data_IF_698258697680
#
_entry.id   IF_698258697680
#
_cell.length_a   1.000
_cell.length_b   1.000
_cell.length_c   1.000
_cell.angle_alpha   90.00
_cell.angle_beta   90.00
_cell.angle_gamma   90.00
#
_symmetry.space_group_name_H-M   'P 1'
#
loop_
_entity.id
_entity.type
_entity.pdbx_description
1 polymer ?
#
# COMPACT_ATOMS: atom_id res chain seq x y z
N UNK A 1 20.35 -8.02 -15.98
CA UNK A 1 19.08 -7.22 -15.82
C UNK A 1 18.74 -8.04 -14.53
N UNK A 2 18.22 -6.39 -13.59
CA UNK A 2 18.01 -6.66 -12.08
C UNK A 2 16.72 -6.73 -11.93
N UNK A 3 15.97 -8.17 -12.20
CA UNK A 3 14.75 -8.79 -12.53
C UNK A 3 13.91 -9.08 -10.50
N UNK A 4 13.25 -8.33 -10.26
CA UNK A 4 12.91 -8.57 -9.18
C UNK A 4 10.71 -9.35 -9.02
N UNK A 5 10.93 -10.02 -8.52
CA UNK A 5 9.67 -11.12 -8.42
C UNK A 5 9.13 -10.83 -7.29
N UNK A 6 8.00 -9.85 -7.65
CA UNK A 6 6.89 -9.41 -6.63
C UNK A 6 6.05 -10.13 -6.51
N UNK A 7 5.72 -10.45 -5.54
CA UNK A 7 4.32 -11.30 -4.84
C UNK A 7 3.99 -10.48 -3.84
N UNK A 8 2.45 -10.56 -4.34
CA UNK A 8 1.24 -9.77 -3.73
C UNK A 8 0.21 -10.63 -3.55
N UNK A 9 -0.82 -10.27 -2.23
CA UNK A 9 -1.96 -11.06 -1.88
C UNK A 9 -3.00 -9.88 -1.57
N UNK A 10 -4.08 -10.10 -2.83
CA UNK A 10 -5.60 -9.29 -2.84
C UNK A 10 -6.55 -10.22 -1.47
N UNK A 11 -6.94 -10.21 -1.07
CA UNK A 11 -7.30 -11.48 -0.02
C UNK A 11 -8.80 -10.67 0.61
N UNK A 12 -9.64 -10.73 0.84
CA UNK A 12 -10.80 -10.54 1.23
C UNK A 12 -10.76 -11.16 2.65
N UNK A 13 -11.26 -10.07 3.58
CA UNK A 13 -11.25 -10.12 5.03
C UNK A 13 -12.42 -10.41 6.07
N UNK A 14 -12.05 -11.84 6.94
CA UNK A 14 -13.50 -12.06 7.55
C UNK A 14 -13.31 -11.08 9.12
N UNK A 15 -13.82 -11.03 10.02
CA UNK A 15 -14.42 -11.15 11.58
C UNK A 15 -13.48 -11.36 12.21
N UNK A 16 -12.89 -12.90 11.55
CA UNK A 16 -11.71 -13.84 12.53
C UNK A 16 -10.74 -13.01 11.83
N UNK A 17 -10.05 -12.25 13.23
CA UNK A 17 -8.54 -11.77 12.78
C UNK A 17 -7.45 -12.84 12.62
N UNK A 18 -8.03 -14.07 13.34
CA UNK A 18 -6.66 -15.53 13.59
C UNK A 18 -6.75 -15.81 12.04
N UNK A 19 -8.13 -16.06 11.25
CA UNK A 19 -8.25 -16.86 9.88
C UNK A 19 -7.85 -15.87 8.96
N UNK A 20 -7.77 -14.29 8.82
CA UNK A 20 -6.91 -13.94 8.16
C UNK A 20 -5.42 -13.66 8.34
N UNK A 21 -4.84 -13.81 9.38
CA UNK A 21 -3.70 -13.58 9.57
C UNK A 21 -2.55 -15.43 9.33
N UNK A 22 -3.78 -16.21 9.12
CA UNK A 22 -3.23 -17.62 9.03
C UNK A 22 -3.52 -17.69 7.65
N UNK A 23 -4.56 -17.29 6.85
CA UNK A 23 -4.62 -17.26 5.33
C UNK A 23 -3.46 -16.15 4.35
N UNK A 24 -3.09 -15.44 5.54
CA UNK A 24 -1.88 -14.70 4.67
C UNK A 24 -0.55 -15.39 5.07
N UNK A 25 -0.11 -16.04 6.56
CA UNK A 25 0.65 -16.81 6.20
C UNK A 25 0.83 -17.42 5.25
N UNK A 26 -0.14 -18.62 5.22
CA UNK A 26 0.19 -19.47 3.76
C UNK A 26 -0.19 -19.07 2.18
N UNK A 27 -0.01 -17.65 2.44
CA UNK A 27 0.09 -17.19 0.84
C UNK A 27 1.00 -16.73 0.88
N UNK A 28 1.36 -16.03 2.14
CA UNK A 28 3.09 -15.87 2.20
C UNK A 28 3.70 -17.20 1.93
N UNK A 29 3.88 -18.26 2.49
CA UNK A 29 4.39 -19.54 2.12
C UNK A 29 4.35 -20.21 0.53
N UNK A 30 3.13 -19.97 -0.26
CA UNK A 30 3.02 -20.32 -1.29
C UNK A 30 4.06 -19.17 -2.16
N UNK A 31 3.84 -17.78 -2.09
CA UNK A 31 4.10 -16.74 -2.53
C UNK A 31 5.97 -17.06 -2.45
N UNK A 32 6.32 -17.37 -1.62
CA UNK A 32 8.00 -17.81 -1.69
C UNK A 32 8.52 -18.60 -2.50
N UNK A 33 7.59 -19.81 -2.09
CA UNK A 33 7.69 -20.80 -2.70
C UNK A 33 8.11 -21.13 -4.26
N UNK A 34 6.82 -20.14 -4.64
CA UNK A 34 7.04 -19.80 -5.91
C UNK A 34 7.77 -18.81 -6.62
N UNK A 35 8.90 -18.57 -5.76
CA UNK A 35 9.99 -17.78 -5.83
C UNK A 35 9.94 -16.04 -5.69
N UNK A 36 8.82 -15.57 -4.93
CA UNK A 36 8.56 -14.14 -4.75
C UNK A 36 10.10 -13.77 -3.84
N UNK A 37 10.31 -12.44 -4.03
CA UNK A 37 11.39 -12.39 -3.44
C UNK A 37 11.02 -11.07 -2.60
N UNK A 38 10.11 -10.25 -2.77
CA UNK A 38 9.20 -9.30 -2.37
C UNK A 38 8.14 -9.57 -2.48
N UNK A 39 7.13 -9.74 -1.12
CA UNK A 39 5.60 -9.84 -0.94
C UNK A 39 5.39 -8.77 -0.53
N UNK A 40 3.99 -8.35 -1.04
CA UNK A 40 3.67 -6.88 -0.98
C UNK A 40 1.88 -7.58 -0.09
N UNK A 41 1.47 -7.26 1.19
CA UNK A 41 -0.18 -7.19 1.88
C UNK A 41 -0.64 -6.37 1.57
N UNK A 42 -1.59 -5.88 1.66
CA UNK A 42 -3.24 -4.96 1.88
C UNK A 42 -3.13 -3.92 3.10
N UNK A 43 -3.57 -3.64 2.88
CA UNK A 43 -3.81 -2.17 4.23
C UNK A 43 -4.48 -2.47 5.28
N UNK A 44 -4.20 -2.54 6.29
CA UNK A 44 -4.72 -3.10 7.91
C UNK A 44 -5.22 -4.58 7.43
N UNK A 45 -4.68 -5.40 7.22
CA UNK A 45 -4.95 -6.78 6.78
C UNK A 45 -5.31 -7.62 7.58
N UNK A 46 -4.83 -7.55 8.91
CA UNK A 46 -5.39 -8.36 10.15
C UNK A 46 -7.00 -8.72 10.43
N UNK A 47 -7.82 -7.48 10.07
CA UNK A 47 -8.93 -7.04 10.61
C UNK A 47 -9.96 -6.99 9.11
N UNK A 48 -11.44 -7.03 9.44
CA UNK A 48 -12.22 -6.29 8.93
C UNK A 48 -11.72 -4.64 8.72
N UNK A 49 -12.42 -4.07 7.63
CA UNK A 49 -12.18 -2.25 7.44
C UNK A 49 -12.57 -1.65 8.74
N UNK A 50 -12.33 -1.48 9.67
CA UNK A 50 -12.94 -1.01 11.31
C UNK A 50 -13.37 0.55 10.97
N UNK A 51 -12.77 1.15 10.14
CA UNK A 51 -12.88 2.80 9.70
C UNK A 51 -13.77 3.11 9.37
N UNK A 52 -14.88 2.20 9.29
CA UNK A 52 -16.78 2.40 8.73
C UNK A 52 -17.44 3.22 9.18
N UNK A 53 -16.51 3.00 10.96
CA UNK A 53 -17.66 3.51 11.73
C UNK A 53 -16.69 4.38 12.61
N UNK A 54 -16.79 5.29 13.83
CA UNK A 54 -16.10 5.76 14.88
C UNK A 54 -16.91 5.02 16.17
N UNK A 55 -15.75 4.17 16.76
CA UNK A 55 -15.48 3.41 17.95
C UNK A 55 -14.40 2.94 18.62
N UNK A 56 -14.53 3.32 19.55
CA UNK A 56 -13.66 3.10 20.69
C UNK A 56 -13.27 2.07 21.29
N UNK A 57 -14.07 1.08 20.72
CA UNK A 57 -13.50 -0.45 21.23
C UNK A 57 -12.69 -0.97 19.83
N UNK A 58 -12.80 -0.18 18.92
CA UNK A 58 -11.59 -0.98 17.60
C UNK A 58 -10.16 -0.26 18.22
N UNK A 59 -9.88 0.53 19.11
CA UNK A 59 -8.74 0.79 19.34
C UNK A 59 -8.14 -0.09 20.07
N UNK A 60 -8.81 -1.55 20.74
CA UNK A 60 -7.93 -3.06 20.64
C UNK A 60 -7.68 -3.80 19.65
N UNK A 61 -7.63 -3.31 18.28
CA UNK A 61 -7.09 -4.07 17.63
C UNK A 61 -6.04 -3.33 17.25
N UNK A 62 -4.78 -2.51 17.90
CA UNK A 62 -4.25 -1.72 17.80
C UNK A 62 -2.93 -2.52 18.32
N UNK A 63 -1.72 -2.75 17.91
CA UNK A 63 -0.25 -3.60 18.30
C UNK A 63 0.79 -2.61 18.53
N UNK A 64 1.85 -2.99 19.15
CA UNK A 64 2.83 -2.02 19.21
C UNK A 64 3.81 -2.28 17.98
N UNK A 65 4.78 -1.80 17.76
CA UNK A 65 5.77 -2.42 16.62
C UNK A 65 7.36 -1.74 17.06
N UNK A 66 7.97 -3.18 17.48
CA UNK A 66 7.65 -4.76 17.29
C UNK A 66 6.40 -4.85 17.92
N UNK A 67 5.61 -5.91 17.37
CA UNK A 67 4.65 -6.55 17.93
C UNK A 67 4.34 -7.81 17.85
N UNK A 68 3.39 -8.13 17.81
CA UNK A 68 2.99 -9.75 17.53
C UNK A 68 2.74 -9.93 15.56
N UNK A 69 2.21 -9.01 15.30
CA UNK A 69 1.99 -9.07 13.45
C UNK A 69 3.50 -8.98 12.97
N UNK A 70 4.19 -8.16 13.23
CA UNK A 70 5.83 -8.06 12.68
C UNK A 70 6.57 -8.81 13.64
N UNK A 71 6.43 -9.94 14.34
CA UNK A 71 6.96 -10.82 14.87
C UNK A 71 6.74 -12.27 13.99
N UNK A 72 5.43 -12.38 13.75
CA UNK A 72 5.13 -13.17 12.91
C UNK A 72 5.87 -13.43 11.44
N UNK A 73 5.08 -11.88 10.84
CA UNK A 73 5.86 -11.96 9.46
C UNK A 73 7.09 -11.80 9.34
N UNK A 74 7.97 -10.92 10.62
CA UNK A 74 9.37 -11.21 10.65
C UNK A 74 10.07 -12.78 10.55
N UNK A 75 9.49 -13.71 11.09
CA UNK A 75 9.72 -14.91 11.22
C UNK A 75 9.71 -15.91 9.98
N UNK A 76 8.35 -15.40 9.02
CA UNK A 76 8.21 -15.86 7.94
C UNK A 76 9.12 -15.42 7.04
N UNK A 77 9.43 -14.34 6.76
CA UNK A 77 10.34 -13.06 6.26
C UNK A 77 12.01 -13.92 6.01
N UNK A 78 12.04 -14.26 7.62
CA UNK A 78 13.31 -15.51 7.55
C UNK A 78 13.59 -16.67 7.18
N UNK A 79 12.44 -17.25 7.71
CA UNK A 79 11.82 -18.52 6.91
C UNK A 79 12.21 -18.88 5.47
N UNK A 80 11.61 -17.83 4.86
CA UNK A 80 11.46 -18.40 3.11
C UNK A 80 12.72 -17.16 2.45
N UNK A 81 13.36 -16.47 3.08
CA UNK A 81 14.48 -14.89 2.75
C UNK A 81 14.05 -14.77 1.67
N UNK A 82 12.59 -13.83 2.06
CA UNK A 82 11.86 -12.60 1.15
C UNK A 82 11.63 -11.36 1.43
N UNK A 83 11.84 -10.30 1.22
CA UNK A 83 11.20 -9.23 1.93
C UNK A 83 9.81 -9.09 2.10
N UNK A 84 9.48 -8.64 2.98
CA UNK A 84 7.69 -8.54 3.42
C UNK A 84 6.72 -7.22 3.53
N UNK A 85 6.40 -6.21 2.86
CA UNK A 85 5.75 -5.59 2.92
C UNK A 85 4.47 -5.29 3.85
N UNK A 86 4.13 -4.74 5.19
CA UNK A 86 2.90 -5.13 6.08
C UNK A 86 2.45 -4.10 6.17
N UNK A 87 1.30 -4.24 6.35
CA UNK A 87 0.89 -2.42 7.00
C UNK A 87 -0.21 -3.15 8.32
N UNK A 88 -0.15 -2.08 9.48
CA UNK A 88 -1.01 -2.52 10.51
C UNK A 88 -1.86 -1.06 11.40
N UNK A 89 -2.77 -1.80 12.54
CA UNK A 89 -2.65 -0.51 13.01
C UNK A 89 -2.33 0.12 14.74
N UNK A 90 -0.81 0.31 14.39
CA UNK A 90 0.70 0.80 15.44
C UNK A 90 -0.77 1.38 16.59
N UNK A 91 -0.40 0.83 17.96
CA UNK A 91 -0.35 1.26 19.19
C UNK A 91 1.00 2.05 19.29
N UNK A 92 1.75 2.90 18.99
CA UNK A 92 2.82 4.15 19.37
C UNK A 92 3.22 4.48 20.86
N UNK A 93 1.89 4.87 21.30
CA UNK A 93 2.53 5.15 22.93
C UNK A 93 0.35 4.94 23.04
N UNK A 94 -0.08 5.09 24.53
CA UNK A 94 -1.18 5.75 25.37
C UNK A 94 -1.61 6.91 24.69
N UNK A 95 -2.91 6.51 23.75
CA UNK A 95 -3.89 7.57 22.90
C UNK A 95 -2.85 8.06 21.50
N UNK A 96 -1.88 7.63 21.07
CA UNK A 96 -1.46 7.77 20.09
C UNK A 96 -1.01 6.83 18.93
N UNK A 97 -2.14 6.60 18.10
CA UNK A 97 -2.08 5.54 17.38
C UNK A 97 -1.67 6.31 15.59
N UNK A 98 -1.24 4.84 14.80
CA UNK A 98 -1.12 5.39 12.94
C UNK A 98 -1.60 4.13 12.64
N UNK A 99 -1.93 4.50 11.08
CA UNK A 99 -1.77 3.63 10.08
C UNK A 99 -0.21 3.26 9.34
N UNK A 100 0.26 2.28 10.00
CA UNK A 100 1.46 1.95 9.35
C UNK A 100 2.05 0.92 8.77
N UNK A 101 2.80 0.85 7.46
CA UNK A 101 3.60 0.09 6.95
C UNK A 101 4.87 -0.18 7.24
N UNK A 102 5.02 -1.50 7.71
CA UNK A 102 5.99 -2.16 7.99
C UNK A 102 7.36 -2.73 6.94
N UNK A 103 7.90 -2.37 6.55
CA UNK A 103 9.39 -3.43 6.20
C UNK A 103 9.84 -4.33 6.72
N UNK A 104 9.81 -5.73 6.58
CA UNK A 104 10.33 -6.97 7.38
C UNK A 104 11.75 -7.28 6.16
N UNK A 105 12.89 -7.15 6.23
CA UNK A 105 14.12 -7.69 5.28
C UNK A 105 14.02 -9.26 5.95
N UNK A 106 14.76 -10.11 4.54
CA UNK A 106 14.88 -11.38 4.42
C UNK A 106 15.49 -12.17 5.98
N UNK A 107 16.00 -11.58 6.37
CA UNK A 107 16.63 -12.14 7.73
C UNK A 107 15.14 -11.58 8.88
N UNK A 108 14.34 -11.36 8.74
CA UNK A 108 13.43 -11.31 9.85
C UNK A 108 13.71 -9.54 10.71
N UNK A 109 14.94 -9.17 10.24
CA UNK A 109 14.61 -7.77 10.93
C UNK A 109 13.40 -6.86 10.50
N UNK A 110 12.70 -5.72 11.32
CA UNK A 110 12.46 -4.83 10.83
C UNK A 110 13.58 -3.95 10.29
N UNK A 111 13.33 -3.75 8.37
CA UNK A 111 14.26 -2.54 7.99
C UNK A 111 13.74 -1.43 7.79
N UNK A 112 12.36 -0.96 7.68
CA UNK A 112 12.21 0.33 8.07
C UNK A 112 10.63 0.38 8.40
N UNK A 113 9.83 1.87 8.59
CA UNK A 113 8.52 1.77 8.71
C UNK A 113 7.90 2.90 7.93
N UNK A 114 6.38 3.00 7.08
CA UNK A 114 6.01 4.22 7.38
C UNK A 114 5.00 4.65 7.35
N UNK A 115 4.74 5.50 8.36
CA UNK A 115 3.29 6.08 8.80
C UNK A 115 2.80 6.58 7.81
N UNK A 116 1.26 6.51 7.68
CA UNK A 116 0.22 7.02 6.72
C UNK A 116 0.32 8.74 6.85
N UNK A 117 0.82 9.38 5.46
CA UNK A 117 0.47 11.09 5.94
C UNK A 117 -0.61 11.36 5.65
N UNK A 118 -1.47 11.21 4.61
CA UNK A 118 -2.62 11.79 4.55
C UNK A 118 -3.83 10.55 4.93
N UNK A 119 -4.87 11.29 5.83
CA UNK A 119 -5.81 10.61 6.47
C UNK A 119 -6.76 10.93 5.91
N UNK A 120 -7.60 9.86 5.27
CA UNK A 120 -8.99 10.16 4.85
C UNK A 120 -10.36 10.18 6.31
N UNK A 121 -11.34 11.43 6.04
CA UNK A 121 -12.16 11.25 6.69
C UNK A 121 -13.36 11.33 5.77
N UNK A 122 -13.72 10.85 4.95
CA UNK A 122 -15.08 10.55 4.26
C UNK A 122 -16.04 9.21 4.26
N UNK A 123 -16.91 9.21 4.12
CA UNK A 123 -18.18 8.33 4.56
C UNK A 123 -17.77 6.98 4.59
N UNK A 124 -17.65 6.33 5.77
CA UNK A 124 -17.25 4.88 5.83
C UNK A 124 -15.65 4.79 6.03
N UNK A 125 -15.00 5.82 5.79
CA UNK A 125 -13.87 5.66 5.87
C UNK A 125 -13.62 6.73 7.09
N UNK A 126 -13.90 6.82 8.28
CA UNK A 126 -13.19 7.44 9.15
C UNK A 126 -12.10 7.49 10.16
N UNK A 127 -11.11 7.59 9.53
CA UNK A 127 -9.44 7.10 9.51
C UNK A 127 -9.18 8.26 10.92
N UNK A 128 -9.46 9.66 10.57
CA UNK A 128 -8.96 10.29 11.29
C UNK A 128 -9.84 10.13 12.78
N UNK A 129 -10.43 10.09 12.66
CA UNK A 129 -10.93 9.14 14.10
C UNK A 129 -9.91 8.04 14.83
N UNK A 130 -8.71 7.61 14.24
CA UNK A 130 -8.56 6.55 14.85
C UNK A 130 -6.81 6.58 14.86
N UNK A 131 -6.40 7.79 13.30
CA UNK A 131 -5.01 7.74 13.46
C UNK A 131 -4.44 9.15 13.57
N UNK A 132 -3.50 9.14 14.11
CA UNK A 132 -2.36 11.04 13.95
C UNK A 132 -1.77 10.24 12.61
N UNK A 133 -1.80 11.57 11.75
CA UNK A 133 -1.40 11.53 10.34
C UNK A 133 0.51 11.32 11.24
N UNK A 134 1.12 10.72 9.69
CA UNK A 134 2.61 10.31 9.83
C UNK A 134 3.58 11.06 9.89
N UNK A 135 4.47 11.25 10.54
CA UNK A 135 5.95 11.84 11.33
C UNK A 135 7.28 11.40 10.64
N UNK A 136 7.13 10.48 9.97
CA UNK A 136 8.23 9.92 9.20
C UNK A 136 8.78 10.73 8.16
N UNK A 137 8.01 11.36 7.58
CA UNK A 137 8.20 11.68 6.17
C UNK A 137 7.97 10.88 5.34
N UNK A 138 8.53 11.51 3.70
CA UNK A 138 8.49 10.35 2.78
C UNK A 138 9.56 9.83 2.30
N UNK A 139 10.33 8.92 2.73
CA UNK A 139 11.59 8.58 2.81
C UNK A 139 11.98 7.22 2.53
N UNK A 140 12.31 6.48 1.18
CA UNK A 140 12.50 5.10 0.71
C UNK A 140 13.51 4.23 1.97
N UNK A 141 12.67 2.76 1.94
CA UNK A 141 13.18 2.07 2.87
C UNK A 141 14.36 1.58 2.23
N UNK A 142 15.36 1.01 2.74
CA UNK A 142 16.49 0.22 2.15
C UNK A 142 16.42 -1.17 2.55
N UNK A 143 16.69 -2.02 1.41
CA UNK A 143 16.21 -3.76 1.57
C UNK A 143 17.10 -4.18 0.52
N UNK A 144 17.56 -5.63 1.15
CA UNK A 144 17.91 -6.55 0.29
C UNK A 144 17.47 -6.61 -1.24
N UNK A 145 16.44 -6.04 -1.65
CA UNK A 145 15.46 -5.89 -3.02
C UNK A 145 15.76 -4.47 -3.35
N UNK A 146 15.93 -3.64 -2.81
CA UNK A 146 15.99 -2.43 -3.63
C UNK A 146 15.47 -1.61 -2.41
N UNK A 147 15.37 0.02 -2.98
CA UNK A 147 14.86 1.08 -1.95
C UNK A 147 13.51 1.06 -2.57
N UNK A 148 12.98 0.80 -1.76
CA UNK A 148 10.95 0.51 -1.36
C UNK A 148 10.63 2.26 -1.42
N UNK A 149 9.84 2.43 -2.32
CA UNK A 149 9.11 4.32 -1.75
C UNK A 149 7.91 3.45 -1.03
N UNK A 150 7.38 3.21 -0.02
CA UNK A 150 6.62 2.28 0.87
C UNK A 150 5.43 3.58 1.51
N UNK A 151 3.91 4.12 0.82
CA UNK A 151 2.78 5.20 1.34
C UNK A 151 2.06 3.90 1.47
N UNK A 152 0.70 4.40 1.99
CA UNK A 152 -0.58 3.56 2.59
C UNK A 152 -1.54 4.45 1.65
N UNK A 153 -2.35 3.60 0.93
CA UNK A 153 -3.89 3.98 0.23
C UNK A 153 -4.17 5.39 0.07
N UNK A 154 -4.66 6.04 0.77
CA UNK A 154 -4.74 7.66 0.43
C UNK A 154 -3.55 8.64 -0.19
N UNK A 155 -2.48 8.33 0.28
CA UNK A 155 -1.67 8.51 0.21
C UNK A 155 -1.05 8.87 -1.37
N UNK A 156 -2.00 7.61 -2.78
CA UNK A 156 -2.64 7.16 -3.91
C UNK A 156 -2.64 8.64 -4.32
N UNK A 157 -2.95 9.38 -4.22
CA UNK A 157 -4.34 10.67 -4.56
C UNK A 157 -3.08 12.02 -4.88
N UNK A 158 -2.15 11.81 -4.23
CA UNK A 158 -1.02 12.74 -3.88
C UNK A 158 0.60 12.81 -5.01
N UNK A 159 0.18 13.49 -5.98
CA UNK A 159 1.50 13.14 -6.82
C UNK A 159 2.84 13.86 -5.72
N UNK A 160 2.72 14.66 -4.51
CA UNK A 160 4.03 15.08 -4.02
C UNK A 160 4.68 14.00 -3.61
N UNK A 161 3.69 13.32 -2.93
CA UNK A 161 4.64 12.23 -2.08
C UNK A 161 5.28 10.75 -2.86
N UNK A 162 4.70 10.66 -3.95
CA UNK A 162 5.23 9.73 -5.06
C UNK A 162 6.27 10.57 -5.59
N UNK A 163 6.68 11.85 -5.69
CA UNK A 163 7.86 12.65 -5.92
C UNK A 163 8.59 12.47 -5.15
N UNK A 164 8.61 13.26 -4.15
CA UNK A 164 9.59 12.91 -2.94
C UNK A 164 10.41 11.55 -2.91
N UNK A 165 9.22 10.57 -2.54
CA UNK A 165 10.13 9.21 -2.75
C UNK A 165 10.80 8.98 -3.51
N UNK A 166 10.67 9.10 -5.32
CA UNK A 166 11.33 9.36 -6.54
C UNK A 166 12.33 9.91 -6.49
N UNK A 167 12.25 11.46 -6.14
CA UNK A 167 13.81 12.26 -5.27
C UNK A 167 14.95 11.38 -4.64
N UNK A 168 14.34 10.82 -3.47
CA UNK A 168 15.25 10.36 -2.71
C UNK A 168 15.66 8.92 -2.98
N UNK A 169 15.15 8.98 -4.55
CA UNK A 169 15.86 7.44 -4.86
C UNK A 169 15.37 6.32 -4.75
N UNK A 170 14.10 6.24 -4.72
CA UNK A 170 13.30 4.73 -4.71
C UNK A 170 13.13 4.27 -6.10
N UNK A 171 13.20 2.99 -6.00
CA UNK A 171 13.28 1.77 -7.47
C UNK A 171 12.17 1.83 -7.66
N UNK A 172 10.68 1.46 -6.82
CA UNK A 172 9.41 1.10 -7.30
C UNK A 172 8.76 2.09 -6.02
N UNK A 173 7.62 2.18 -6.44
CA UNK A 173 6.51 2.91 -5.54
C UNK A 173 5.28 1.30 -4.68
N UNK A 174 5.54 1.60 -3.42
CA UNK A 174 4.32 0.33 -3.33
C UNK A 174 3.07 1.04 -2.61
N UNK A 175 1.50 0.49 -2.32
CA UNK A 175 0.91 1.18 -2.12
C UNK A 175 0.50 -0.16 -1.04
N UNK A 176 0.08 -0.52 0.05
CA UNK A 176 -1.18 -1.44 0.82
C UNK A 176 -2.16 -0.36 0.98
N UNK A 177 -3.32 -0.93 0.17
CA UNK A 177 -4.59 -0.42 0.25
C UNK A 177 -5.76 -1.07 0.21
N UNK A 178 -6.76 -0.24 0.89
CA UNK A 178 -8.21 -0.52 1.30
C UNK A 178 -8.80 0.46 1.09
N UNK A 179 -9.69 0.36 -0.32
CA UNK A 179 -10.68 1.43 -1.30
C UNK A 179 -11.80 0.69 -2.16
N UNK A 180 -12.90 1.09 -1.65
CA UNK A 180 -13.72 0.38 -2.39
C UNK A 180 -15.08 1.33 -2.75
N UNK A 181 -16.34 0.75 -3.05
CA UNK A 181 -17.37 0.99 -3.50
C UNK A 181 -18.29 1.60 -2.44
N UNK A 182 -18.28 3.29 -2.15
CA UNK A 182 -19.69 3.62 -1.52
C UNK A 182 -21.33 2.41 -2.42
N UNK A 183 -21.97 2.32 -1.10
CA UNK A 183 -22.92 1.38 -1.51
C UNK A 183 -23.83 2.60 -2.39
N UNK A 184 -23.75 3.88 -2.09
CA UNK A 184 -25.07 5.09 -3.00
C UNK A 184 -24.69 5.54 -4.20
N UNK A 185 -23.13 4.92 -4.50
CA UNK A 185 -23.21 5.28 -5.78
C UNK A 185 -23.43 4.55 -7.17
N UNK A 186 -23.80 5.05 -8.18
CA UNK A 186 -24.34 4.60 -9.56
C UNK A 186 -23.01 3.47 -10.31
N UNK A 187 -23.57 2.88 -11.03
CA UNK A 187 -22.52 1.86 -11.43
C UNK A 187 -21.39 2.44 -12.29
N UNK A 188 -21.90 4.04 -13.18
CA UNK A 188 -21.13 4.33 -13.81
C UNK A 188 -20.06 5.73 -13.05
N UNK A 189 -20.79 5.96 -11.52
CA UNK A 189 -19.62 6.48 -10.90
C UNK A 189 -18.73 5.61 -10.30
N UNK A 190 -19.23 4.41 -9.62
CA UNK A 190 -17.72 3.41 -9.64
C UNK A 190 -17.14 2.88 -10.45
N UNK A 191 -17.23 2.85 -11.50
CA UNK A 191 -16.26 2.90 -12.55
C UNK A 191 -15.44 4.08 -12.90
N UNK A 192 -16.28 5.24 -12.89
CA UNK A 192 -15.33 6.58 -12.85
C UNK A 192 -13.99 6.54 -12.09
N UNK A 193 -14.63 6.30 -10.61
CA UNK A 193 -13.67 6.34 -9.08
C UNK A 193 -12.77 5.26 -9.21
N UNK A 194 -12.84 3.91 -9.87
CA UNK A 194 -11.89 3.01 -9.97
C UNK A 194 -11.16 3.06 -10.96
N UNK A 195 -11.16 3.97 -12.20
CA UNK A 195 -10.37 4.50 -13.34
C UNK A 195 -9.29 5.54 -12.91
N UNK A 196 -10.14 6.78 -12.09
CA UNK A 196 -9.24 7.52 -11.62
C UNK A 196 -8.25 7.10 -10.48
N UNK A 197 -9.03 6.15 -9.48
CA UNK A 197 -7.80 5.42 -8.34
C UNK A 197 -6.63 4.93 -9.35
N UNK A 198 -6.78 4.10 -10.74
CA UNK A 198 -5.81 2.94 -11.58
C UNK A 198 -4.94 4.16 -12.18
N UNK A 199 -5.62 5.56 -12.43
CA UNK A 199 -4.66 6.25 -13.20
C UNK A 199 -4.01 7.37 -12.88
N UNK A 200 -4.53 7.64 -11.85
CA UNK A 200 -3.46 8.81 -10.95
C UNK A 200 -1.82 7.87 -10.68
N UNK A 201 -2.37 6.38 -10.33
CA UNK A 201 -1.19 5.67 -9.78
C UNK A 201 0.04 5.49 -10.34
N UNK A 202 -1.11 4.81 -12.10
CA UNK A 202 -0.01 4.94 -13.22
C UNK A 202 0.46 6.51 -13.59
N UNK A 203 0.11 7.04 -13.99
CA UNK A 203 0.35 8.98 -13.71
C UNK A 203 2.03 8.89 -12.88
N UNK A 204 1.47 8.84 -11.79
CA UNK A 204 2.98 8.38 -10.81
C UNK A 204 3.98 7.80 -11.33
N UNK A 205 4.00 6.34 -11.72
CA UNK A 205 4.77 5.63 -12.79
C UNK A 205 5.47 6.16 -13.80
N UNK A 206 4.75 7.25 -14.56
CA UNK A 206 5.14 7.69 -15.88
C UNK A 206 5.78 9.11 -15.46
N UNK A 207 5.57 10.04 -14.54
CA UNK A 207 6.17 10.86 -13.75
C UNK A 207 7.55 11.12 -13.42
N UNK A 208 7.40 9.79 -12.72
CA UNK A 208 8.63 9.43 -12.05
C UNK A 208 9.48 7.87 -12.94
N UNK A 209 9.77 7.87 -13.92
CA UNK A 209 9.81 6.80 -14.70
C UNK A 209 10.28 5.48 -13.58
N UNK A 210 9.58 4.99 -12.74
CA UNK A 210 9.74 3.91 -11.54
C UNK A 210 8.21 2.88 -11.67
N UNK A 211 8.54 1.61 -11.14
CA UNK A 211 7.24 0.96 -11.74
C UNK A 211 6.48 1.32 -9.83
N UNK A 212 5.27 0.75 -10.50
CA UNK A 212 3.77 1.20 -9.08
C UNK A 212 3.45 -0.44 -8.64
N UNK A 213 3.24 -0.71 -7.32
CA UNK A 213 2.74 -1.69 -6.88
C UNK A 213 1.44 -1.76 -5.75
N UNK A 214 0.34 -2.00 -6.39
CA UNK A 214 -0.50 -1.28 -5.46
C UNK A 214 -1.42 -2.94 -5.08
N UNK A 215 -1.51 -2.89 -4.23
CA UNK A 215 -2.47 -4.00 -3.56
C UNK A 215 -3.49 -3.58 -2.70
N UNK A 216 -4.59 -3.98 -2.91
CA UNK A 216 -5.70 -3.46 -2.27
C UNK A 216 -6.80 -4.82 -1.76
N UNK A 217 -7.84 -4.49 -0.74
CA UNK A 217 -8.39 -5.76 -0.70
C UNK A 217 -9.74 -6.39 -1.89
N UNK A 218 -10.12 -7.37 -1.48
CA UNK A 218 -11.70 -7.79 -2.42
C UNK A 218 -12.74 -8.06 -1.58
N UNK A 219 -14.08 -8.05 -1.98
CA UNK A 219 -15.13 -8.38 -1.76
C UNK A 219 -15.68 -7.68 -0.90
N UNK A 220 -16.86 -8.17 -0.23
CA UNK A 220 -17.86 -7.47 0.93
C UNK A 220 -17.40 -7.47 2.16
N UNK A 221 -17.03 -6.67 3.13
CA UNK A 221 -16.71 -6.50 4.40
C UNK A 221 -17.69 -5.67 5.09
N UNK A 222 -19.01 -6.57 5.95
CA UNK A 222 -19.34 -5.86 6.91
C UNK A 222 -19.16 -4.67 7.17
N UNK A 223 -19.99 -3.90 8.38
CA UNK A 223 -20.12 -3.06 9.55
C UNK A 223 -20.88 -3.91 10.55
N UNK A 224 -19.80 -4.48 11.62
CA UNK A 224 -20.64 -5.81 12.65
C UNK A 224 -21.27 -4.88 13.63
N UNK A 225 -21.33 -3.34 13.48
CA UNK A 225 -22.13 -2.37 14.53
C UNK A 225 -23.27 -2.45 13.70
N UNK A 226 -23.44 -2.37 12.55
CA UNK A 226 -24.48 -2.28 11.99
C UNK A 226 -24.85 -1.04 11.44
N UNK A 227 -24.02 0.32 11.82
CA UNK A 227 -24.26 1.76 11.24
C UNK A 227 -23.93 1.99 10.03
N UNK A 228 -23.41 1.12 9.35
CA UNK A 228 -23.27 1.33 7.69
C UNK A 228 -23.29 0.07 7.08
N UNK A 229 -23.86 -0.06 5.53
CA UNK A 229 -24.43 -1.16 4.73
C UNK A 229 -22.70 -1.98 4.21
N UNK A 230 -21.78 -1.80 5.39
CA UNK A 230 -20.72 -2.55 4.91
C UNK A 230 -19.44 -1.84 3.49
N UNK A 231 -18.66 -2.12 2.84
CA UNK A 231 -17.84 -1.40 1.77
C UNK A 231 -17.66 -3.10 1.35
N UNK A 232 -17.97 -2.86 -0.03
CA UNK A 232 -17.46 -3.38 -1.37
C UNK A 232 -16.53 -3.29 -1.49
N UNK A 233 -15.06 -3.82 -1.39
CA UNK A 233 -13.43 -3.52 -2.02
C UNK A 233 -13.26 -4.16 -3.02
N UNK A 234 -12.93 -3.38 -4.09
CA UNK A 234 -12.98 -3.19 -5.79
C UNK A 234 -11.71 -4.39 -6.19
N UNK A 235 -11.15 -4.66 -5.48
CA UNK A 235 -9.86 -5.63 -5.91
C UNK A 235 -9.00 -4.88 -6.65
N UNK A 236 -9.15 -5.23 -8.15
CA UNK A 236 -8.10 -4.71 -8.86
C UNK A 236 -6.93 -4.31 -8.41
N UNK A 237 -6.19 -4.93 -7.35
CA UNK A 237 -4.77 -4.67 -7.25
C UNK A 237 -3.37 -4.92 -8.78
N UNK A 238 -3.16 -4.08 -8.49
CA UNK A 238 -2.00 -4.16 -9.97
C UNK A 238 -0.50 -3.67 -9.76
N UNK A 239 0.52 -4.20 -11.07
CA UNK A 239 1.73 -3.67 -11.34
C UNK A 239 1.31 -3.18 -11.92
N UNK A 240 2.14 -1.60 -12.33
CA UNK A 240 2.37 -0.80 -13.64
C UNK A 240 4.29 -0.78 -13.88
N UNK A 241 4.25 -0.46 -14.94
CA UNK A 241 5.77 -0.61 -15.31
C UNK A 241 6.10 1.21 -15.44
N UNK A 242 7.41 1.52 -15.73
CA UNK A 242 8.10 2.66 -15.67
C UNK A 242 7.13 3.95 -16.88
N UNK A 243 6.68 3.27 -17.73
CA UNK A 243 5.91 4.13 -18.87
C UNK A 243 4.00 3.80 -18.48
N UNK A 244 3.65 3.47 -16.98
CA UNK A 244 2.73 3.48 -16.71
C UNK A 244 1.82 2.20 -17.79
N UNK A 245 2.85 1.64 -18.27
CA UNK A 245 1.95 0.47 -19.02
C UNK A 245 1.35 -0.66 -17.56
N UNK A 246 0.14 -2.06 -18.36
CA UNK A 246 -0.16 -2.06 -16.95
C UNK A 246 0.63 -3.65 -17.29
N UNK A 247 0.90 -4.00 -16.14
CA UNK A 247 2.05 -5.40 -16.36
C UNK A 247 1.39 -6.37 -15.44
N UNK A 248 0.63 -6.27 -14.87
CA UNK A 248 -0.85 -7.09 -14.46
C UNK A 248 -1.93 -6.07 -13.98
N UNK A 249 -2.99 -6.94 -13.87
CA UNK A 249 -4.15 -6.32 -13.18
C UNK A 249 -4.86 -7.52 -12.53
N UNK A 250 -5.16 -8.03 -11.44
CA UNK A 250 -5.95 -8.42 -10.34
C UNK A 250 -7.44 -8.46 -10.55
N UNK A 251 -8.45 -9.31 -10.77
CA UNK A 251 -10.07 -9.44 -10.56
C UNK A 251 -10.20 -8.14 -9.95
N UNK A 252 -11.66 -7.91 -9.54
CA UNK A 252 -12.57 -7.01 -8.83
C UNK A 252 -12.38 -8.14 -8.14
N UNK A 253 -13.20 -9.54 -8.39
CA UNK A 253 -14.23 -10.26 -7.38
C UNK A 253 -13.51 -11.12 -6.80
N UNK A 254 -12.41 -11.33 -7.38
CA UNK A 254 -11.81 -12.98 -6.49
C UNK A 254 -10.27 -12.68 -5.91
N UNK A 255 -10.34 -13.65 -4.86
CA UNK A 255 -8.96 -13.60 -3.97
C UNK A 255 -8.11 -14.05 -5.20
N UNK A 256 -6.39 -13.07 -5.39
CA UNK A 256 -5.51 -13.47 -5.98
C UNK A 256 -4.33 -13.92 -5.03
N UNK A 257 -3.69 -14.78 -5.19
CA UNK A 257 -1.86 -14.72 -4.87
C UNK A 257 -1.38 -14.86 -6.43
N UNK A 258 -0.71 -13.85 -6.74
CA UNK A 258 0.10 -13.47 -7.82
C UNK A 258 1.69 -13.12 -7.44
N UNK A 259 2.77 -13.78 -8.75
CA UNK A 259 4.29 -13.40 -8.88
C UNK A 259 3.58 -12.53 -10.11
N UNK A 260 4.99 -11.54 -10.06
CA UNK A 260 4.75 -10.41 -11.88
C UNK A 260 6.38 -10.31 -11.47
N UNK A 261 6.99 -10.39 -12.57
CA UNK A 261 8.38 -10.19 -12.52
C UNK A 261 8.98 -8.72 -13.40
N UNK A 262 9.62 -7.57 -12.37
CA UNK A 262 9.60 -6.07 -13.10
C UNK A 262 11.07 -6.47 -13.41
N UNK A 263 11.68 -5.09 -14.53
CA UNK A 263 12.79 -5.44 -14.73
C UNK A 263 13.31 -4.07 -13.83
N UNK A 264 14.14 -3.83 -12.81
CA UNK A 264 14.60 -2.61 -12.35
C UNK A 264 15.50 -1.60 -13.29
N UNK A 265 16.09 -1.82 -14.08
CA UNK A 265 17.11 -1.89 -14.84
C UNK A 265 16.52 -1.33 -16.09
N UNK A 266 14.95 -1.35 -16.40
CA UNK A 266 14.23 -0.86 -17.65
C UNK A 266 14.12 0.58 -16.78
N UNK A 267 13.69 0.65 -15.36
CA UNK A 267 13.75 2.34 -15.49
C UNK A 267 14.73 3.01 -15.49
N UNK A 268 15.86 2.85 -15.35
CA UNK A 268 16.74 3.82 -15.76
C UNK A 268 17.22 4.23 -17.29
N UNK A 269 16.80 3.20 -18.02
CA UNK A 269 16.86 3.13 -19.40
C UNK A 269 15.11 4.07 -19.58
N UNK A 270 14.39 4.06 -19.01
CA UNK A 270 13.27 5.14 -19.74
C UNK A 270 13.76 6.42 -19.08
N UNK A 271 14.33 6.80 -17.87
CA UNK A 271 14.78 7.88 -17.28
C UNK A 271 15.68 8.33 -18.30
N UNK A 272 16.38 7.78 -18.77
CA UNK A 272 17.22 8.19 -20.01
C UNK A 272 16.80 8.70 -20.97
N UNK A 273 15.89 7.93 -21.77
CA UNK A 273 15.18 8.23 -22.90
C UNK A 273 13.95 9.83 -23.13
N UNK A 274 13.55 9.48 -21.73
CA UNK A 274 12.42 10.37 -20.93
C UNK A 274 12.71 11.12 -20.15
N UNK A 275 13.74 12.17 -19.70
CA UNK A 275 14.64 12.67 -18.68
C UNK A 275 13.35 13.95 -17.89
N UNK A 276 12.28 13.43 -17.16
CA UNK A 276 11.81 14.41 -16.92
C UNK A 276 12.14 14.58 -15.37
N UNK A 277 12.75 13.72 -14.96
CA UNK A 277 13.67 14.21 -13.60
C UNK A 277 14.12 15.55 -13.76
N UNK A 278 15.57 15.29 -14.94
CA UNK A 278 16.68 16.19 -14.96
C UNK A 278 15.77 17.49 -15.95
N UNK A 279 14.60 17.80 -16.32
CA UNK A 279 14.04 18.84 -17.32
C UNK A 279 13.20 19.47 -16.13
N UNK A 280 12.93 19.22 -14.64
CA UNK A 280 12.28 19.59 -13.75
C UNK A 280 12.75 21.10 -13.54
N UNK A 281 11.42 22.39 -13.60
CA UNK A 281 11.81 23.53 -13.09
C UNK A 281 12.11 23.56 -11.51
N UNK A 282 12.64 23.41 -10.84
CA UNK A 282 13.27 23.60 -9.83
C UNK A 282 12.75 24.87 -9.05
N UNK A 283 13.60 25.90 -9.66
CA UNK A 283 13.51 26.92 -9.45
C UNK A 283 12.40 27.77 -9.43
N UNK A 284 11.12 27.17 -9.72
CA UNK A 284 9.72 27.51 -9.98
C UNK A 284 8.76 26.94 -9.00
N UNK A 285 8.65 26.23 -8.54
CA UNK A 285 7.90 25.37 -7.82
C UNK A 285 7.82 25.75 -6.26
N UNK A 286 8.44 26.84 -6.18
CA UNK A 286 8.15 27.26 -4.50
C UNK A 286 6.94 27.33 -4.08
N UNK A 287 5.84 27.64 -4.77
CA UNK A 287 4.43 27.69 -4.44
C UNK A 287 3.92 26.35 -4.13
N UNK A 288 4.29 25.32 -5.11
CA UNK A 288 3.71 23.37 -4.16
C UNK A 288 3.41 23.70 -3.09
N UNK A 289 4.07 24.29 -2.08
CA UNK A 289 3.90 24.62 -0.17
C UNK A 289 2.90 24.75 -0.55
N UNK A 290 1.87 25.91 -0.95
CA UNK A 290 1.06 26.48 -0.62
C UNK A 290 -0.07 25.64 -0.61
N UNK A 291 -1.19 25.83 -0.64
CA UNK A 291 -2.72 25.54 -0.13
C UNK A 291 -3.25 25.84 -0.98
N UNK A 292 -3.10 27.17 -1.48
CA UNK A 292 -3.70 28.09 -2.89
C UNK A 292 -2.92 29.16 -2.76
N UNK A 293 -2.67 29.33 -4.80
CA UNK A 293 -1.71 30.91 -4.53
C UNK A 293 -3.21 31.44 -5.43
N UNK A 294 -3.15 33.02 -4.48
CA UNK A 294 -3.92 33.98 -4.45
C UNK A 294 -3.53 34.78 -5.99
#
# INVERSE_FOLDING_TARGET
MKELKIGFLQQHNTADTKDNILRLAEGISDLAKRGAQLIVLQELHNSLYFCQVESVDNFNLAEPIPGPSTKLFGELAKQFGVVIVTSLFEKRAPGLYHNTAVVLEKDGTIAGTYRKMHIPDDPAYYEKFYFTPGDLGFHPIETSVGRLGVMVCWDQWYPEAARLMALQGADLLIYPTAIGYESSDTPEEQQRQRIAWQTVQRGHAVANGLPVVTVNRVGYEPDPSGQTNGIQFWGTSFVAGPQGELIYEASTDDEESIIVEIDLDHSEQVRRWWPFLRDRRIDDYTDLTRRFID
#
